data_IF_613384388474
#
_entry.id   IF_613384388474
#
_cell.length_a   1.000
_cell.length_b   1.000
_cell.length_c   1.000
_cell.angle_alpha   90.00
_cell.angle_beta   90.00
_cell.angle_gamma   90.00
#
_symmetry.space_group_name_H-M   'P 1'
#
loop_
_entity.id
_entity.type
_entity.pdbx_description
1 polymer ?
#
# COMPACT_ATOMS: atom_id res chain seq x y z
N UNK A 1 12.47 57.13 -38.33
CA UNK A 1 10.90 57.27 -38.27
C UNK A 1 9.43 56.79 -39.05
N UNK A 2 8.94 55.79 -38.76
CA UNK A 2 7.42 55.38 -39.01
C UNK A 2 6.87 54.66 -37.99
N UNK A 3 6.00 55.34 -37.30
CA UNK A 3 4.20 55.02 -36.54
C UNK A 3 3.55 53.93 -36.92
N UNK A 4 3.72 53.17 -36.52
CA UNK A 4 1.82 52.30 -35.72
C UNK A 4 0.85 52.41 -36.95
N UNK A 5 0.03 51.65 -37.13
CA UNK A 5 -0.90 50.74 -36.27
C UNK A 5 -1.38 49.84 -35.54
N UNK A 6 -1.69 48.72 -34.64
CA UNK A 6 -3.14 48.43 -34.43
C UNK A 6 -3.48 46.51 -34.92
N UNK A 7 -3.96 45.95 -33.98
CA UNK A 7 -5.04 44.69 -34.32
C UNK A 7 -3.90 42.61 -33.57
N UNK A 8 -4.52 42.61 -32.91
CA UNK A 8 -5.11 42.13 -32.67
C UNK A 8 -5.67 40.20 -32.94
N UNK A 9 -4.80 39.76 -32.26
CA UNK A 9 -5.52 38.31 -32.12
C UNK A 9 -5.49 37.23 -30.92
N UNK A 10 -6.30 37.67 -29.72
CA UNK A 10 -6.36 36.71 -29.19
C UNK A 10 -6.71 35.24 -29.19
N UNK A 11 -5.13 34.40 -29.42
CA UNK A 11 -5.44 33.25 -29.43
C UNK A 11 -5.73 32.19 -28.58
N UNK A 12 -7.16 32.76 -28.35
CA UNK A 12 -8.06 31.31 -27.88
C UNK A 12 -8.06 29.87 -28.33
N UNK A 13 -7.42 29.38 -27.04
CA UNK A 13 -8.15 27.55 -27.33
C UNK A 13 -6.95 26.72 -28.28
N UNK A 14 -6.67 25.66 -28.34
CA UNK A 14 -7.25 24.80 -26.89
C UNK A 14 -5.91 24.50 -26.25
N UNK A 15 -6.12 24.30 -24.53
CA UNK A 15 -5.68 23.32 -23.70
C UNK A 15 -6.03 22.18 -24.62
N UNK A 16 -5.55 20.85 -24.62
CA UNK A 16 -6.16 19.61 -24.68
C UNK A 16 -7.12 19.29 -23.38
N UNK A 17 -8.22 18.89 -23.83
CA UNK A 17 -9.35 18.47 -23.06
C UNK A 17 -8.72 17.98 -21.66
N UNK A 18 -9.18 18.77 -20.38
CA UNK A 18 -9.15 17.62 -19.18
C UNK A 18 -9.26 15.87 -19.31
N UNK A 19 -7.80 15.97 -19.90
CA UNK A 19 -7.99 14.29 -19.54
C UNK A 19 -8.14 13.57 -17.88
N UNK A 20 -9.45 13.80 -17.49
CA UNK A 20 -10.25 13.12 -16.63
C UNK A 20 -9.38 11.64 -16.76
N UNK A 21 -8.48 11.40 -15.96
CA UNK A 21 -7.33 10.46 -15.55
C UNK A 21 -8.62 9.23 -15.25
N UNK A 22 -8.70 8.33 -16.12
CA UNK A 22 -9.50 7.52 -15.99
C UNK A 22 -8.88 6.69 -15.19
N UNK A 23 -9.06 6.43 -14.04
CA UNK A 23 -8.34 5.68 -12.98
C UNK A 23 -7.48 4.21 -13.59
N UNK A 24 -5.98 4.35 -14.19
CA UNK A 24 -5.08 3.16 -14.88
C UNK A 24 -5.34 1.64 -14.25
N UNK A 25 -5.99 1.21 -14.49
CA UNK A 25 -6.40 -0.02 -13.31
C UNK A 25 -5.31 -0.68 -12.99
N UNK A 26 -4.16 -0.35 -13.78
CA UNK A 26 -2.77 -1.08 -13.51
C UNK A 26 -2.16 -0.13 -12.83
N UNK A 27 -1.96 0.49 -12.44
CA UNK A 27 -1.78 1.19 -11.71
C UNK A 27 -2.72 1.17 -10.00
N UNK A 28 -3.66 1.38 -9.93
CA UNK A 28 -4.11 0.85 -8.36
C UNK A 28 -4.04 -0.58 -8.06
N UNK A 29 -3.57 -1.55 -9.27
CA UNK A 29 -3.70 -2.71 -9.07
C UNK A 29 -2.06 -3.26 -8.16
N UNK A 30 -1.15 -2.23 -8.88
CA UNK A 30 0.02 -2.58 -7.99
C UNK A 30 -0.13 -1.75 -6.82
N UNK A 31 -0.79 -0.67 -6.85
CA UNK A 31 -1.12 0.00 -5.66
C UNK A 31 -1.79 -1.04 -4.40
N UNK A 32 -2.60 -1.98 -4.94
CA UNK A 32 -3.30 -2.23 -3.83
C UNK A 32 -2.20 -3.63 -3.31
N UNK A 33 -1.76 -4.40 -4.01
CA UNK A 33 -0.45 -5.46 -3.75
C UNK A 33 -0.04 -5.12 -2.67
N UNK A 34 0.50 -3.81 -3.11
CA UNK A 34 1.40 -2.94 -2.04
C UNK A 34 0.68 -2.93 -0.92
N UNK A 35 -0.73 -2.30 -0.84
CA UNK A 35 -1.13 -1.95 0.40
C UNK A 35 -1.26 -3.06 0.78
N UNK A 36 -1.98 -4.21 0.50
CA UNK A 36 -2.04 -5.63 1.66
C UNK A 36 -0.99 -6.28 1.64
N UNK A 37 0.12 -6.18 1.01
CA UNK A 37 1.35 -6.55 1.08
C UNK A 37 1.90 -5.86 2.66
N UNK A 38 1.91 -4.67 2.65
CA UNK A 38 2.12 -3.47 3.43
C UNK A 38 1.08 -3.71 4.99
N UNK A 39 0.16 -3.56 4.98
CA UNK A 39 -0.44 -4.27 5.93
C UNK A 39 -0.30 -5.27 6.94
N UNK A 40 -0.04 -6.47 6.71
CA UNK A 40 0.15 -7.41 6.72
C UNK A 40 1.60 -7.80 7.36
N UNK A 41 2.59 -7.30 6.81
CA UNK A 41 4.00 -6.53 6.88
C UNK A 41 3.87 -5.96 8.29
N UNK A 42 3.27 -4.68 8.01
CA UNK A 42 3.40 -3.61 9.14
C UNK A 42 2.82 -4.30 10.53
N UNK A 43 1.79 -4.80 10.68
CA UNK A 43 1.46 -5.21 11.63
C UNK A 43 1.75 -6.30 12.29
N UNK A 44 2.70 -7.56 11.26
CA UNK A 44 3.60 -8.11 12.20
C UNK A 44 4.80 -7.37 13.16
N UNK A 45 5.57 -6.44 11.97
CA UNK A 45 6.75 -5.77 12.65
C UNK A 45 5.98 -4.96 14.00
N UNK A 46 4.90 -4.38 14.24
CA UNK A 46 4.59 -3.67 15.19
C UNK A 46 4.40 -4.67 16.12
N UNK A 47 3.72 -5.91 16.07
CA UNK A 47 3.25 -7.10 16.87
C UNK A 47 5.22 -7.53 18.03
N UNK A 48 5.88 -7.84 16.54
CA UNK A 48 7.00 -7.80 16.82
C UNK A 48 8.05 -7.05 18.01
N UNK A 49 7.55 -5.68 17.65
CA UNK A 49 8.37 -4.45 18.42
C UNK A 49 7.88 -4.26 19.56
N UNK A 50 6.37 -4.72 19.85
CA UNK A 50 5.51 -4.68 21.37
C UNK A 50 6.44 -5.77 22.00
N UNK A 51 6.59 -6.99 21.44
CA UNK A 51 7.16 -8.31 21.83
C UNK A 51 8.56 -7.82 22.59
N UNK A 52 9.44 -7.55 21.59
CA UNK A 52 10.53 -7.46 21.81
C UNK A 52 10.88 -5.91 22.68
N UNK A 53 10.06 -4.63 23.16
CA UNK A 53 10.07 -4.34 23.93
C UNK A 53 9.26 -4.79 25.32
N UNK A 54 9.03 -5.75 25.63
CA UNK A 54 7.89 -6.27 26.62
C UNK A 54 7.15 -6.11 27.35
N UNK A 55 6.32 -4.96 26.46
CA UNK A 55 4.49 -4.67 26.01
C UNK A 55 3.54 -5.96 26.23
N UNK A 56 3.84 -6.60 25.32
CA UNK A 56 2.95 -8.12 25.17
C UNK A 56 4.21 -9.25 25.29
N UNK A 57 3.45 -10.39 25.21
CA UNK A 57 4.29 -11.64 25.41
C UNK A 57 4.53 -11.99 24.19
N UNK A 58 5.53 -13.16 23.73
CA UNK A 58 5.49 -13.31 22.59
C UNK A 58 4.11 -14.31 21.73
N UNK A 59 4.11 -15.08 22.97
CA UNK A 59 2.69 -15.96 22.30
C UNK A 59 1.26 -15.11 22.70
N UNK A 60 1.35 -13.97 23.06
CA UNK A 60 0.13 -13.08 22.75
C UNK A 60 0.40 -12.86 21.35
N UNK A 61 1.81 -11.95 20.57
CA UNK A 61 1.61 -11.44 19.54
C UNK A 61 1.97 -12.35 18.48
N UNK A 62 2.12 -13.54 18.36
CA UNK A 62 2.00 -15.31 17.58
C UNK A 62 0.42 -15.50 17.57
N UNK A 63 -0.11 -15.34 18.29
CA UNK A 63 -1.65 -16.02 18.50
C UNK A 63 -2.52 -14.62 17.70
N UNK A 64 -1.91 -13.09 18.38
CA UNK A 64 -2.91 -12.01 17.16
C UNK A 64 -2.73 -12.02 16.01
N UNK A 65 -1.33 -12.63 15.75
CA UNK A 65 -0.81 -12.81 13.83
C UNK A 65 -1.04 -13.35 13.19
N UNK A 66 -0.90 -15.14 13.84
CA UNK A 66 -1.68 -16.08 12.49
C UNK A 66 -3.15 -15.51 11.96
N UNK A 67 -3.82 -15.25 12.93
CA UNK A 67 -5.21 -14.73 12.26
C UNK A 67 -5.62 -13.70 11.44
N UNK A 68 -4.12 -12.75 11.53
CA UNK A 68 -4.55 -11.47 10.87
C UNK A 68 -4.79 -11.98 8.82
N UNK A 69 -3.63 -12.70 8.84
CA UNK A 69 -3.78 -13.36 7.43
C UNK A 69 -5.13 -13.42 6.78
N UNK A 70 -5.83 -14.25 7.28
CA UNK A 70 -7.04 -14.67 6.98
C UNK A 70 -8.28 -14.01 7.02
N UNK A 71 -7.87 -13.16 8.11
CA UNK A 71 -8.40 -11.92 8.56
C UNK A 71 -9.14 -10.85 7.23
N UNK A 72 -7.85 -10.26 7.03
CA UNK A 72 -7.95 -9.70 5.61
C UNK A 72 -8.03 -10.42 4.70
N UNK A 73 -8.04 -11.65 4.16
CA UNK A 73 -8.27 -12.13 3.12
C UNK A 73 -10.10 -12.49 2.56
N UNK A 74 -10.97 -12.61 3.92
CA UNK A 74 -12.38 -12.10 4.01
C UNK A 74 -12.94 -10.92 3.33
N UNK A 75 -11.77 -9.95 3.15
CA UNK A 75 -12.33 -8.89 2.30
C UNK A 75 -12.39 -8.97 0.56
N UNK A 76 -13.75 -8.87 0.84
CA UNK A 76 -13.85 -8.91 -1.11
C UNK A 76 -12.59 -8.09 -2.03
N UNK A 77 -12.26 -7.04 -1.00
CA UNK A 77 -10.99 -5.95 -1.82
C UNK A 77 -9.74 -6.64 -1.86
N UNK A 78 -9.68 -7.70 -1.10
CA UNK A 78 -8.67 -8.54 -0.85
C UNK A 78 -8.46 -9.51 -1.27
N UNK A 79 -9.55 -10.26 -2.29
CA UNK A 79 -9.55 -11.66 -2.72
C UNK A 79 -8.56 -11.35 -3.92
N UNK A 80 -8.30 -10.47 -4.63
CA UNK A 80 -7.12 -10.89 -5.94
C UNK A 80 -5.50 -10.78 -5.25
N UNK A 81 -5.71 -10.22 -4.06
CA UNK A 81 -4.57 -10.55 -3.54
C UNK A 81 -3.71 -11.26 -2.64
N UNK A 82 -4.96 -12.30 -2.16
CA UNK A 82 -4.28 -13.28 -1.20
C UNK A 82 -2.96 -13.99 -1.33
N UNK A 83 -2.10 -13.99 -2.13
CA UNK A 83 -0.73 -14.48 -2.77
C UNK A 83 0.00 -13.04 -2.02
N UNK A 84 -0.31 -12.08 -1.97
CA UNK A 84 0.57 -11.08 -1.76
C UNK A 84 0.95 -10.92 0.01
N UNK A 85 -0.48 -11.27 0.62
CA UNK A 85 -0.48 -11.40 1.85
C UNK A 85 -0.30 -12.46 2.57
N UNK A 86 -0.34 -13.74 1.72
CA UNK A 86 0.35 -14.67 2.14
C UNK A 86 1.71 -14.52 2.22
N UNK A 87 2.66 -13.62 1.10
CA UNK A 87 3.99 -13.39 1.14
C UNK A 87 4.51 -12.34 2.28
N UNK A 88 3.84 -11.50 2.75
CA UNK A 88 4.02 -10.65 3.85
C UNK A 88 3.67 -11.12 5.47
N UNK A 89 3.28 -12.58 4.86
CA UNK A 89 2.89 -12.93 6.68
C UNK A 89 4.26 -14.08 6.37
N UNK A 90 4.67 -14.81 5.15
CA UNK A 90 6.13 -14.99 5.35
C UNK A 90 7.27 -14.13 5.68
N UNK A 91 7.57 -13.49 5.20
CA UNK A 91 8.30 -12.45 5.16
C UNK A 91 8.33 -11.63 6.68
N UNK A 92 8.00 -11.22 7.28
CA UNK A 92 7.86 -10.90 8.78
C UNK A 92 8.24 -12.08 9.37
N UNK A 93 7.47 -13.17 9.62
CA UNK A 93 8.15 -14.43 10.44
C UNK A 93 8.94 -15.04 10.45
N UNK A 94 9.91 -14.45 9.09
CA UNK A 94 11.36 -14.65 8.82
C UNK A 94 12.09 -13.82 8.60
N UNK A 95 11.74 -12.85 9.37
CA UNK A 95 12.42 -11.66 9.30
C UNK A 95 13.26 -11.61 10.50
N UNK A 96 15.17 -11.41 10.34
CA UNK A 96 15.28 -10.91 11.48
C UNK A 96 15.75 -10.65 12.73
N UNK A 97 14.89 -9.25 12.39
CA UNK A 97 13.93 -8.36 13.28
C UNK A 97 13.30 -9.45 14.30
N UNK A 98 12.28 -9.78 14.12
CA UNK A 98 10.89 -10.53 14.04
C UNK A 98 11.14 -12.08 14.56
N UNK A 99 12.44 -12.31 14.71
CA UNK A 99 12.97 -13.87 14.70
C UNK A 99 12.52 -14.40 16.05
N UNK A 100 12.87 -13.61 16.85
CA UNK A 100 12.94 -13.81 18.24
C UNK A 100 11.50 -13.96 18.78
N UNK A 101 10.57 -13.56 18.03
CA UNK A 101 8.96 -13.48 18.43
C UNK A 101 8.13 -14.64 17.49
N UNK A 102 8.68 -14.75 16.38
CA UNK A 102 8.03 -15.73 15.51
C UNK A 102 8.45 -16.65 15.13
N UNK A 103 9.55 -17.14 15.21
CA UNK A 103 10.20 -18.37 15.15
C UNK A 103 10.76 -18.88 16.85
#
# INVERSE_FOLDING_TARGET
MKLFPFIGALLVSTAPADSVATPDKSADDERNKGFYYGYVYGIGNTLCGLAADKLITKEYAQKLFIEIPDMVKKDPDAKDYASNIDIAYRDIIQDVACKEVFQ
#
